data_IF_160288469451
#
_entry.id   IF_160288469451
#
_cell.length_a   1.000
_cell.length_b   1.000
_cell.length_c   1.000
_cell.angle_alpha   90.00
_cell.angle_beta   90.00
_cell.angle_gamma   90.00
#
_symmetry.space_group_name_H-M   'P 1'
#
loop_
_entity.id
_entity.type
_entity.pdbx_description
1 polymer ?
#
# COMPACT_ATOMS: atom_id res chain seq x y z
N UNK A 1 1.22 2.28 -3.29
CA UNK A 1 0.61 3.53 -2.25
C UNK A 1 -0.66 2.69 -1.40
N UNK A 2 -1.00 3.44 -0.48
CA UNK A 2 -2.04 3.45 0.32
C UNK A 2 -2.84 5.31 0.49
N UNK A 3 -3.59 5.35 -0.15
CA UNK A 3 -4.18 6.94 -0.23
C UNK A 3 -3.60 8.06 -0.92
N UNK A 4 -2.19 7.45 -1.26
CA UNK A 4 -0.90 8.35 -1.88
C UNK A 4 -1.18 9.32 -2.92
N UNK A 5 -2.29 8.78 -3.84
CA UNK A 5 -3.21 9.62 -4.99
C UNK A 5 -3.76 10.85 -4.02
N UNK A 6 -4.51 11.03 -3.33
CA UNK A 6 -4.91 11.65 -2.62
C UNK A 6 -4.67 12.77 -1.37
N UNK A 7 -3.38 12.19 -1.07
CA UNK A 7 -2.52 12.73 0.34
C UNK A 7 -1.08 12.68 0.19
N UNK A 8 -0.15 11.74 -0.49
CA UNK A 8 1.05 11.68 -0.66
C UNK A 8 1.97 12.45 -1.54
N UNK A 9 1.21 12.40 -2.85
CA UNK A 9 1.63 12.18 -3.74
C UNK A 9 1.19 13.83 -4.25
N UNK A 10 0.25 14.73 -4.32
CA UNK A 10 0.31 16.19 -4.27
C UNK A 10 0.85 16.95 -3.59
N UNK A 11 1.30 16.77 -2.13
CA UNK A 11 2.26 17.18 -0.87
C UNK A 11 3.76 17.28 -1.86
N UNK A 12 4.14 15.55 -2.38
CA UNK A 12 5.70 15.47 -3.01
C UNK A 12 5.56 16.39 -4.18
N UNK A 13 4.74 16.58 -4.59
CA UNK A 13 4.60 17.42 -6.04
C UNK A 13 4.65 19.02 -5.32
N UNK A 14 3.73 19.43 -4.84
CA UNK A 14 3.75 20.69 -4.34
C UNK A 14 5.09 21.08 -3.46
N UNK A 15 5.64 20.34 -2.67
CA UNK A 15 7.05 20.60 -2.16
C UNK A 15 8.54 20.21 -3.12
N UNK A 16 7.94 19.22 -3.87
CA UNK A 16 9.02 18.85 -4.96
C UNK A 16 8.62 19.55 -6.34
N UNK A 17 8.44 20.27 -7.29
CA UNK A 17 7.83 20.65 -8.55
C UNK A 17 8.32 19.62 -9.32
N UNK A 18 9.58 19.58 -9.54
CA UNK A 18 10.54 19.17 -10.62
C UNK A 18 10.46 17.37 -10.00
N UNK A 19 9.63 16.64 -9.09
CA UNK A 19 9.40 15.32 -9.44
C UNK A 19 8.64 15.06 -10.25
N UNK A 20 8.34 13.94 -10.74
CA UNK A 20 7.91 13.63 -11.93
C UNK A 20 7.26 12.23 -11.69
N UNK A 21 5.94 11.86 -11.53
CA UNK A 21 4.88 10.43 -11.19
C UNK A 21 4.95 10.05 -12.52
N UNK A 22 5.11 9.86 -13.54
CA UNK A 22 4.93 9.35 -14.61
C UNK A 22 4.40 7.84 -14.87
N UNK A 23 5.26 7.38 -13.56
CA UNK A 23 5.27 5.78 -14.01
C UNK A 23 3.46 5.59 -13.42
N UNK A 24 2.94 4.60 -13.82
CA UNK A 24 2.10 3.74 -12.94
C UNK A 24 1.91 3.68 -11.66
N UNK A 25 0.66 3.95 -11.39
CA UNK A 25 0.53 4.47 -10.04
C UNK A 25 -0.37 3.48 -9.50
N UNK A 26 -0.57 1.87 -8.16
CA UNK A 26 -1.53 1.68 -7.60
C UNK A 26 -1.72 1.99 -6.41
N UNK A 27 -2.79 2.20 -6.49
CA UNK A 27 -3.65 2.71 -4.80
C UNK A 27 -4.74 2.19 -4.18
N UNK A 28 -4.12 1.22 -3.37
CA UNK A 28 -4.61 0.54 -2.83
C UNK A 28 -5.87 0.62 -1.87
N UNK A 29 -5.97 1.72 -1.40
CA UNK A 29 -6.75 2.29 -1.02
C UNK A 29 -8.21 2.24 -1.48
N UNK A 30 -7.97 2.67 -3.04
CA UNK A 30 -9.41 2.17 -4.12
C UNK A 30 -9.66 0.94 -4.24
N UNK A 31 -8.92 0.19 -4.15
CA UNK A 31 -8.41 -1.39 -4.55
C UNK A 31 -9.36 -2.20 -3.55
N UNK A 32 -9.09 -1.74 -1.87
CA UNK A 32 -9.78 -2.46 -0.86
C UNK A 32 -11.06 -2.17 -0.63
N UNK A 33 -11.36 -0.59 -1.08
CA UNK A 33 -12.79 -0.02 -1.29
C UNK A 33 -13.50 -0.30 -2.00
N UNK A 34 -13.05 -0.90 -3.55
CA UNK A 34 -14.35 -1.79 -4.38
C UNK A 34 -14.50 -3.55 -3.91
N UNK A 35 -13.50 -3.64 -2.59
CA UNK A 35 -13.51 -5.26 -2.44
C UNK A 35 -14.60 -4.92 -1.05
N UNK A 36 -15.31 -3.99 -0.82
CA UNK A 36 -15.79 -3.55 0.29
C UNK A 36 -15.31 -3.64 1.34
N UNK A 37 -13.94 -3.21 1.60
CA UNK A 37 -13.15 -2.89 3.11
C UNK A 37 -13.27 -1.71 2.73
N UNK A 38 -13.22 -0.98 4.26
CA UNK A 38 -13.30 0.23 5.08
C UNK A 38 -12.22 0.71 5.72
N UNK A 39 -12.26 1.47 5.84
CA UNK A 39 -11.05 2.55 6.78
C UNK A 39 -9.69 2.50 6.43
N UNK A 40 -8.74 3.05 7.03
CA UNK A 40 -7.14 3.22 7.43
C UNK A 40 -6.55 1.83 6.90
N UNK A 41 -5.02 1.95 6.14
CA UNK A 41 -3.97 1.18 6.12
C UNK A 41 -4.25 -0.18 7.30
N UNK A 42 -3.95 0.65 8.33
CA UNK A 42 -3.68 -0.50 9.55
C UNK A 42 -5.08 -1.26 9.87
N UNK A 43 -6.10 -0.66 9.64
CA UNK A 43 -7.42 -1.48 9.52
C UNK A 43 -7.71 -2.78 8.83
N UNK A 44 -7.29 -1.81 7.77
CA UNK A 44 -7.58 -2.76 6.77
C UNK A 44 -6.48 -4.11 6.66
N UNK A 45 -5.39 -3.68 7.37
CA UNK A 45 -3.97 -4.69 7.65
C UNK A 45 -4.27 -5.72 8.51
N UNK A 46 -5.03 -4.98 9.35
CA UNK A 46 -5.56 -6.10 10.66
C UNK A 46 -6.55 -6.88 10.44
N UNK A 47 -7.43 -6.53 9.73
CA UNK A 47 -8.67 -7.61 8.99
C UNK A 47 -8.23 -8.37 7.85
N UNK A 48 -7.23 -8.31 7.08
CA UNK A 48 -6.26 -9.27 6.35
C UNK A 48 -5.43 -9.84 6.91
N UNK A 49 -5.08 -9.82 8.00
CA UNK A 49 -3.53 -10.55 8.95
C UNK A 49 -2.76 -10.49 8.82
N UNK A 50 -2.38 -9.09 8.49
CA UNK A 50 -0.93 -8.31 8.15
C UNK A 50 -0.56 -7.75 9.13
N UNK A 51 0.60 -8.83 9.82
CA UNK A 51 0.95 -8.31 10.99
C UNK A 51 2.06 -7.23 11.28
N UNK A 52 2.25 -6.36 12.07
CA UNK A 52 3.04 -5.44 12.55
C UNK A 52 3.99 -5.52 13.72
N UNK A 53 5.27 -4.80 13.54
CA UNK A 53 5.90 -4.89 14.49
C UNK A 53 5.39 -4.59 15.80
N UNK A 54 5.47 -5.32 16.85
CA UNK A 54 4.88 -4.94 18.35
C UNK A 54 5.21 -3.21 18.71
N UNK A 55 6.56 -3.12 18.61
CA UNK A 55 6.90 -1.45 18.65
C UNK A 55 6.02 -0.63 17.50
N UNK A 56 5.39 -0.69 17.14
CA UNK A 56 4.67 0.25 16.06
C UNK A 56 3.11 -0.11 15.94
N UNK A 57 2.72 -1.07 16.79
CA UNK A 57 1.04 -1.30 16.75
C UNK A 57 0.66 -0.63 17.51
N UNK A 58 -0.68 0.18 17.32
CA UNK A 58 -0.88 1.19 17.74
C UNK A 58 -1.09 2.57 17.51
N UNK A 59 0.38 3.03 16.82
CA UNK A 59 0.84 4.30 16.45
C UNK A 59 -0.12 4.79 15.22
N UNK A 60 -0.74 5.63 15.09
CA UNK A 60 -1.40 6.72 14.34
C UNK A 60 -0.79 7.73 13.59
N UNK A 61 -1.46 8.31 12.77
CA UNK A 61 -0.90 9.50 12.25
C UNK A 61 -0.54 10.63 13.09
N UNK A 62 -1.15 10.56 13.86
CA UNK A 62 -1.23 11.95 15.24
C UNK A 62 -0.05 11.69 16.39
N UNK A 63 0.59 10.24 16.50
CA UNK A 63 1.09 10.01 17.06
C UNK A 63 2.82 10.13 15.77
N UNK A 64 2.55 9.59 14.97
CA UNK A 64 3.79 10.43 14.00
C UNK A 64 4.04 11.95 13.91
N UNK A 65 3.29 12.75 13.84
CA UNK A 65 3.44 13.98 14.30
C UNK A 65 4.01 14.14 15.40
N UNK A 66 3.43 13.46 17.01
CA UNK A 66 4.15 13.66 17.69
C UNK A 66 5.82 13.56 17.98
N UNK A 67 6.03 12.16 17.67
CA UNK A 67 7.47 11.81 17.40
C UNK A 67 8.19 12.52 16.32
N UNK A 68 7.61 13.43 15.50
CA UNK A 68 8.24 14.35 14.32
C UNK A 68 8.79 15.73 15.55
N UNK A 69 7.44 16.28 16.02
CA UNK A 69 8.01 17.20 17.14
C UNK A 69 9.00 16.82 17.81
N UNK A 70 9.05 15.50 18.65
CA UNK A 70 9.57 15.47 19.88
C UNK A 70 11.35 14.91 18.62
N UNK A 71 11.67 14.70 17.77
CA UNK A 71 12.50 14.29 16.37
C UNK A 71 13.03 15.83 16.43
N UNK A 72 12.80 16.94 16.23
CA UNK A 72 12.62 18.19 16.01
C UNK A 72 13.50 19.11 17.08
N UNK A 73 13.18 18.51 18.03
CA UNK A 73 13.51 18.86 19.55
C UNK A 73 14.68 18.37 20.25
N UNK A 74 15.29 17.18 19.34
CA UNK A 74 16.58 16.40 19.83
C UNK A 74 16.17 15.45 20.29
N UNK A 75 15.16 14.58 20.47
CA UNK A 75 14.66 13.34 20.72
C UNK A 75 15.31 12.13 19.54
N UNK A 76 16.45 11.78 19.48
CA UNK A 76 16.61 10.28 18.47
C UNK A 76 15.73 9.15 18.56
N UNK A 77 15.55 8.68 19.80
CA UNK A 77 14.55 7.56 20.09
C UNK A 77 13.29 8.01 19.29
N UNK A 78 12.53 9.00 19.22
CA UNK A 78 11.37 9.57 18.59
C UNK A 78 11.65 9.33 16.96
N UNK A 79 12.74 9.83 16.43
CA UNK A 79 13.05 9.30 15.28
C UNK A 79 12.91 8.12 14.85
N UNK A 80 14.33 7.72 15.58
CA UNK A 80 13.90 5.72 15.40
C UNK A 80 12.73 5.38 15.77
N UNK A 81 11.90 5.59 16.51
CA UNK A 81 10.54 4.73 16.21
C UNK A 81 10.09 5.37 14.87
N UNK A 82 9.79 6.65 14.22
CA UNK A 82 8.93 6.59 13.84
C UNK A 82 9.03 6.71 12.28
N UNK A 83 10.85 5.99 12.09
CA UNK A 83 11.17 5.59 11.07
C UNK A 83 10.66 4.11 10.57
N UNK A 84 11.00 3.48 11.81
CA UNK A 84 10.25 1.87 11.92
C UNK A 84 8.69 2.13 11.69
N UNK A 85 8.01 2.85 12.08
CA UNK A 85 6.62 3.15 11.98
C UNK A 85 6.18 3.16 10.24
N UNK A 86 7.10 4.14 9.63
CA UNK A 86 7.25 4.71 8.47
C UNK A 86 7.57 3.45 7.38
N UNK A 87 8.30 2.47 7.71
CA UNK A 87 8.75 1.09 7.18
C UNK A 87 7.35 0.41 7.57
N UNK A 88 7.48 0.07 8.40
CA UNK A 88 6.46 -0.86 8.95
C UNK A 88 4.74 -0.57 7.89
N UNK A 89 4.35 0.95 7.52
CA UNK A 89 3.60 1.30 6.38
C UNK A 89 3.98 1.45 4.99
N UNK A 90 5.25 1.30 4.76
CA UNK A 90 5.63 1.12 2.96
C UNK A 90 6.06 -0.35 3.10
N UNK A 91 6.53 -1.50 3.80
CA UNK A 91 6.76 -2.74 3.64
C UNK A 91 5.45 -3.29 3.72
N UNK A 92 4.28 -3.32 3.97
CA UNK A 92 3.18 -4.08 4.50
C UNK A 92 2.49 -3.73 3.09
N UNK A 93 2.45 -2.60 2.52
CA UNK A 93 1.79 -2.50 1.27
C UNK A 93 2.17 -3.85 0.03
N UNK A 94 3.34 -4.68 0.10
CA UNK A 94 3.45 -5.25 -1.00
C UNK A 94 2.88 -6.78 -0.47
N UNK A 95 2.38 -7.61 0.67
CA UNK A 95 2.19 -7.86 0.85
C UNK A 95 0.43 -8.09 0.61
N UNK A 96 -0.05 -6.81 0.89
CA UNK A 96 -1.59 -6.36 0.82
C UNK A 96 -1.88 -5.87 -0.64
N UNK A 97 -0.75 -5.74 -1.44
CA UNK A 97 -1.11 -5.36 -3.03
C UNK A 97 -1.26 -7.04 -3.68
N UNK A 98 -0.90 -7.63 -3.43
CA UNK A 98 -0.95 -9.17 -3.77
C UNK A 98 -2.04 -9.66 -3.08
N UNK A 99 -2.79 -9.69 -2.24
CA UNK A 99 -4.22 -9.93 -1.85
C UNK A 99 -4.93 -9.25 -2.01
N UNK A 100 -4.96 -8.11 -2.38
CA UNK A 100 -5.77 -7.24 -3.01
C UNK A 100 -6.05 -7.87 -4.53
N UNK A 101 -5.18 -7.97 -5.14
CA UNK A 101 -4.56 -8.29 -6.53
C UNK A 101 -5.36 -9.59 -6.68
N UNK A 102 -5.28 -10.31 -5.93
CA UNK A 102 -5.84 -11.86 -6.10
C UNK A 102 -7.16 -11.99 -5.53
N UNK A 103 -7.76 -10.98 -5.02
CA UNK A 103 -9.35 -11.13 -4.69
C UNK A 103 -9.78 -10.42 -5.97
N UNK A 104 -9.19 -9.21 -6.39
CA UNK A 104 -10.01 -7.74 -7.10
C UNK A 104 -9.85 -9.57 -9.10
N UNK A 105 -9.05 -9.94 -8.64
CA UNK A 105 -9.00 -10.75 -10.07
C UNK A 105 -10.04 -12.50 -9.40
N UNK A 106 -10.35 -12.68 -9.11
CA UNK A 106 -11.34 -13.43 -8.28
C UNK A 106 -12.59 -12.95 -8.45
N UNK A 107 -12.79 -11.87 -8.09
CA UNK A 107 -13.81 -11.05 -7.83
C UNK A 107 -14.72 -10.69 -9.15
N UNK A 108 -13.78 -10.39 -10.28
CA UNK A 108 -14.14 -8.89 -11.47
C UNK A 108 -12.75 -9.53 -12.57
N UNK A 109 -12.28 -10.52 -12.50
CA UNK A 109 -11.18 -10.85 -13.47
C UNK A 109 -12.46 -11.88 -14.27
N UNK A 110 -12.16 -12.35 -15.34
CA UNK A 110 -12.17 -12.64 -17.09
C UNK A 110 -12.99 -13.98 -16.69
N UNK A 111 -12.31 -14.95 -15.70
CA UNK A 111 -13.07 -15.57 -15.50
C UNK A 111 -14.12 -16.31 -14.53
N UNK A 112 -14.65 -14.90 -13.61
CA UNK A 112 -15.59 -14.48 -13.42
C UNK A 112 -16.76 -14.00 -14.09
N UNK A 113 -16.89 -13.52 -15.09
CA UNK A 113 -17.54 -12.89 -16.43
C UNK A 113 -18.13 -14.04 -17.43
N UNK A 114 -16.91 -14.97 -16.86
CA UNK A 114 -17.64 -16.42 -18.42
C UNK A 114 -16.53 -16.13 -19.57
N UNK A 115 -15.44 -15.80 -19.61
CA UNK A 115 -14.33 -15.76 -20.33
C UNK A 115 -13.73 -16.83 -20.19
N UNK A 116 -13.32 -17.50 -20.77
CA UNK A 116 -12.17 -18.45 -20.34
C UNK A 116 -10.87 -17.91 -20.83
N UNK A 117 -9.51 -17.84 -20.09
CA UNK A 117 -8.39 -17.53 -20.43
C UNK A 117 -7.72 -18.32 -21.53
N UNK A 118 -7.44 -16.94 -22.34
CA UNK A 118 -6.68 -17.69 -23.60
C UNK A 118 -5.57 -18.19 -23.07
N UNK A 119 -5.74 -19.31 -23.18
CA UNK A 119 -3.81 -20.33 -23.02
C UNK A 119 -3.08 -19.52 -23.54
N UNK A 120 -2.18 -19.17 -23.08
CA UNK A 120 -1.00 -18.76 -23.98
C UNK A 120 -0.11 -19.91 -24.52
N UNK A 121 0.14 -20.24 -25.21
CA UNK A 121 0.60 -20.99 -26.08
C UNK A 121 2.53 -21.36 -25.36
N UNK A 122 2.91 -22.02 -24.59
CA UNK A 122 4.12 -22.81 -24.57
C UNK A 122 5.13 -22.40 -25.31
N UNK A 123 6.23 -21.92 -24.87
CA UNK A 123 7.17 -21.53 -25.67
C UNK A 123 7.45 -23.45 -26.78
N UNK A 124 7.52 -23.98 -26.11
CA UNK A 124 7.11 -25.79 -26.91
C UNK A 124 5.91 -26.02 -28.02
N UNK A 125 5.45 -25.43 -27.90
CA UNK A 125 4.10 -25.26 -28.76
C UNK A 125 4.07 -24.31 -30.03
N UNK A 126 4.70 -23.32 -30.18
CA UNK A 126 5.44 -22.70 -31.14
C UNK A 126 6.73 -22.97 -32.31
N UNK A 127 7.28 -23.95 -31.59
CA UNK A 127 7.92 -24.79 -32.65
C UNK A 127 7.70 -24.47 -34.24
N UNK A 128 8.57 -24.43 -34.63
CA UNK A 128 7.96 -25.02 -36.56
C UNK A 128 7.81 -26.40 -37.08
#
# INVERSE_FOLDING_TARGET
TFFGSGFDIPYLQAKFPRLNFKKPHFDLCFAARRLGMQGGLKHIEHEVQIARETDVVGLDGWEAVRLWHQWCAGDEAARDLLLRYNKADTKNLEPLASLLYDQMVARFGPSSIGFLPTRHPTPDEVAP
#
